data_IF_006939964611
#
_entry.id   IF_006939964611
#
_cell.length_a   1.000
_cell.length_b   1.000
_cell.length_c   1.000
_cell.angle_alpha   90.00
_cell.angle_beta   90.00
_cell.angle_gamma   90.00
#
_symmetry.space_group_name_H-M   'P 1'
#
loop_
_entity.id
_entity.type
_entity.pdbx_description
1 polymer ?
#
# COMPACT_ATOMS: atom_id res chain seq x y z
N UNK A 1 -2.70 5.46 -22.95
CA UNK A 1 -2.10 6.31 -23.07
C UNK A 1 -1.49 7.06 -21.69
N UNK A 2 -2.11 6.18 -20.28
CA UNK A 2 -1.35 5.93 -18.94
C UNK A 2 -0.54 5.87 -18.87
N UNK A 3 -0.20 4.62 -18.96
CA UNK A 3 0.81 3.56 -19.70
C UNK A 3 2.13 4.59 -20.18
N UNK A 4 1.94 5.05 -21.34
CA UNK A 4 3.23 5.78 -21.60
C UNK A 4 3.49 6.89 -21.05
N UNK A 5 2.57 7.45 -20.70
CA UNK A 5 3.10 8.60 -19.46
C UNK A 5 3.81 8.18 -18.09
N UNK A 6 3.29 6.93 -17.37
CA UNK A 6 4.09 6.18 -16.67
C UNK A 6 5.65 5.62 -17.17
N UNK A 7 5.78 5.12 -18.53
CA UNK A 7 6.54 4.61 -19.00
C UNK A 7 8.02 5.99 -19.36
N UNK A 8 7.37 6.83 -19.31
CA UNK A 8 8.21 8.55 -19.73
C UNK A 8 8.57 8.78 -18.55
N UNK A 9 7.61 8.91 -17.48
CA UNK A 9 7.91 9.49 -15.79
C UNK A 9 9.45 8.75 -15.38
N UNK A 10 8.87 7.07 -15.73
CA UNK A 10 9.73 5.89 -14.66
C UNK A 10 11.02 6.02 -15.85
N UNK A 11 11.28 5.99 -17.08
CA UNK A 11 12.71 6.54 -17.57
C UNK A 11 13.55 7.89 -17.57
N UNK A 12 12.24 8.75 -17.39
CA UNK A 12 13.39 10.55 -17.18
C UNK A 12 13.56 10.67 -15.57
N UNK A 13 13.08 9.68 -14.75
CA UNK A 13 13.58 9.44 -13.43
C UNK A 13 14.81 8.29 -12.92
N UNK A 14 15.00 7.77 -13.88
CA UNK A 14 15.92 6.19 -14.29
C UNK A 14 15.19 5.63 -12.89
N UNK A 15 14.39 4.87 -13.37
CA UNK A 15 13.27 3.94 -12.28
C UNK A 15 12.62 2.84 -13.36
N UNK A 16 12.36 1.55 -12.54
CA UNK A 16 11.63 0.25 -13.16
C UNK A 16 10.33 0.12 -12.01
N UNK A 17 9.50 -0.40 -12.73
CA UNK A 17 8.38 -0.84 -11.91
C UNK A 17 9.17 -2.61 -10.99
N UNK A 18 8.58 -2.48 -9.87
CA UNK A 18 8.70 -3.78 -8.94
C UNK A 18 9.86 -3.41 -8.06
N UNK A 19 10.73 -4.53 -7.78
CA UNK A 19 11.81 -4.21 -6.51
C UNK A 19 13.21 -3.77 -7.44
N UNK A 20 13.94 -2.71 -6.60
CA UNK A 20 15.33 -2.18 -7.79
C UNK A 20 16.03 -2.75 -6.02
N UNK A 21 17.88 -2.96 -6.16
CA UNK A 21 19.03 -3.17 -5.69
C UNK A 21 19.09 -3.12 -4.06
N UNK A 22 18.29 -1.58 -3.63
CA UNK A 22 18.12 -1.08 -2.39
C UNK A 22 17.07 -1.28 -1.36
N UNK A 23 16.44 -2.75 -2.00
CA UNK A 23 14.89 -2.65 -1.36
C UNK A 23 13.58 -2.23 -1.78
N UNK A 24 14.00 -0.82 -2.40
CA UNK A 24 12.88 -0.25 -2.98
C UNK A 24 11.79 -0.95 -3.69
N UNK A 25 10.94 -0.28 -3.64
CA UNK A 25 9.11 -1.14 -4.44
C UNK A 25 8.92 0.19 -5.20
N UNK A 26 8.39 -0.11 -6.48
CA UNK A 26 7.89 0.80 -7.39
C UNK A 26 6.33 -0.19 -7.74
N UNK A 27 5.15 0.56 -7.52
CA UNK A 27 4.17 -0.67 -8.06
C UNK A 27 3.32 0.56 -9.06
N UNK A 28 2.56 -0.13 -9.72
CA UNK A 28 1.43 0.33 -10.53
C UNK A 28 0.16 0.23 -10.26
N UNK A 29 -0.85 0.83 -10.20
CA UNK A 29 -2.43 0.85 -10.30
C UNK A 29 -3.04 1.55 -11.34
N UNK A 30 -3.80 1.39 -11.98
CA UNK A 30 -4.96 2.08 -12.90
C UNK A 30 -6.15 1.07 -12.90
N UNK A 31 -7.19 2.62 -13.02
CA UNK A 31 -8.86 2.89 -12.84
C UNK A 31 -9.36 3.74 -13.81
N UNK A 32 -10.43 2.98 -14.54
CA UNK A 32 -11.50 3.66 -15.43
C UNK A 32 -12.32 4.55 -14.93
N UNK A 33 -12.52 6.00 -15.29
CA UNK A 33 -13.50 6.87 -15.22
C UNK A 33 -14.32 6.57 -16.30
N UNK A 34 -15.29 5.19 -16.04
CA UNK A 34 -16.42 4.62 -16.32
C UNK A 34 -17.81 5.81 -16.53
N UNK A 35 -17.90 7.37 -16.68
CA UNK A 35 -19.16 8.20 -16.94
C UNK A 35 -18.27 9.12 -17.75
N UNK A 36 -19.19 10.25 -18.41
CA UNK A 36 -18.27 11.05 -19.03
C UNK A 36 -18.09 12.21 -18.56
N UNK A 37 -17.47 12.87 -19.38
CA UNK A 37 -16.51 13.96 -18.58
C UNK A 37 -17.54 15.90 -18.42
N UNK A 38 -18.91 15.37 -18.89
CA UNK A 38 -19.81 16.05 -18.61
C UNK A 38 -20.75 15.94 -17.55
N UNK A 39 -20.92 14.54 -17.28
CA UNK A 39 -21.60 14.36 -16.09
C UNK A 39 -21.27 14.71 -14.46
N UNK A 40 -22.45 15.15 -14.03
CA UNK A 40 -22.18 15.49 -12.75
C UNK A 40 -21.81 14.93 -11.90
N UNK A 41 -21.46 13.71 -12.02
CA UNK A 41 -20.69 12.39 -11.39
C UNK A 41 -19.25 12.52 -11.54
N UNK A 42 -18.89 12.85 -12.47
CA UNK A 42 -17.58 13.00 -13.36
C UNK A 42 -16.22 13.67 -12.24
N UNK A 43 -16.42 14.34 -11.16
CA UNK A 43 -15.88 14.47 -10.54
C UNK A 43 -15.42 13.52 -9.10
N UNK A 44 -16.65 13.05 -8.50
CA UNK A 44 -16.86 11.84 -7.67
C UNK A 44 -15.71 10.54 -8.34
N UNK A 45 -16.24 10.23 -9.76
CA UNK A 45 -15.86 9.06 -10.09
C UNK A 45 -14.45 8.94 -10.36
N UNK A 46 -13.79 10.29 -10.91
CA UNK A 46 -12.39 10.46 -10.67
C UNK A 46 -11.82 10.05 -9.34
N UNK A 47 -12.07 10.79 -8.62
CA UNK A 47 -11.89 10.30 -6.89
C UNK A 47 -11.92 9.14 -7.10
N UNK A 48 -13.06 8.49 -7.31
CA UNK A 48 -13.17 6.82 -6.59
C UNK A 48 -12.30 6.26 -7.23
N UNK A 49 -11.88 6.18 -8.70
CA UNK A 49 -11.15 5.68 -9.65
C UNK A 49 -9.30 5.98 -9.48
N UNK A 50 -9.07 7.06 -8.74
CA UNK A 50 -7.86 7.55 -8.11
C UNK A 50 -7.75 6.54 -6.91
N UNK A 51 -8.44 6.18 -6.02
CA UNK A 51 -8.32 5.73 -4.60
C UNK A 51 -8.25 4.12 -5.21
N UNK A 52 -9.23 3.41 -6.43
CA UNK A 52 -8.83 2.40 -6.83
C UNK A 52 -7.42 1.76 -7.29
N UNK A 53 -7.18 2.74 -7.99
CA UNK A 53 -5.58 2.96 -8.80
C UNK A 53 -5.05 2.62 -7.53
N UNK A 54 -4.86 3.41 -6.53
CA UNK A 54 -3.77 3.30 -5.79
C UNK A 54 -3.87 2.51 -5.01
N UNK A 55 -5.45 1.51 -4.53
CA UNK A 55 -4.94 0.10 -3.84
C UNK A 55 -4.82 -0.74 -4.92
N UNK A 56 -5.23 -0.96 -6.03
CA UNK A 56 -4.56 -1.63 -6.71
C UNK A 56 -2.66 -1.96 -7.29
N UNK A 57 -2.53 -0.59 -6.62
CA UNK A 57 -0.46 -0.50 -6.56
C UNK A 57 -0.35 -0.74 -5.27
N UNK A 58 -1.21 -0.91 -4.49
CA UNK A 58 -0.59 -1.35 -2.78
C UNK A 58 -0.99 -3.23 -2.95
N UNK A 59 -2.11 -3.53 -3.67
CA UNK A 59 -2.43 -5.14 -3.62
C UNK A 59 -1.00 -5.40 -4.36
N UNK A 60 -0.40 -5.41 -5.29
CA UNK A 60 0.82 -5.71 -5.94
C UNK A 60 1.80 -6.27 -5.16
N UNK A 61 2.03 -5.21 -4.21
CA UNK A 61 3.08 -4.81 -3.61
C UNK A 61 2.76 -5.59 -2.39
N UNK A 62 1.41 -5.68 -1.82
CA UNK A 62 1.22 -6.88 -0.53
C UNK A 62 1.43 -8.57 -1.02
N UNK A 63 0.89 -8.47 -2.16
CA UNK A 63 1.56 -10.22 -3.19
C UNK A 63 2.64 -10.10 -3.45
N UNK A 64 3.59 -9.19 -3.38
CA UNK A 64 5.06 -9.23 -3.59
C UNK A 64 5.51 -9.66 -2.35
N UNK A 65 4.98 -9.11 -1.26
CA UNK A 65 5.56 -9.22 -0.05
C UNK A 65 5.22 -10.86 0.96
N UNK A 66 3.82 -11.06 0.56
CA UNK A 66 3.66 -12.25 0.83
C UNK A 66 4.49 -13.64 0.36
N UNK A 67 4.54 -13.29 -1.31
CA UNK A 67 5.24 -14.39 -2.12
C UNK A 67 6.81 -14.79 -0.84
N UNK A 68 7.45 -13.03 -0.81
CA UNK A 68 8.97 -12.93 -0.35
C UNK A 68 8.42 -14.15 1.35
N UNK A 69 7.82 -13.60 2.31
CA UNK A 69 7.79 -14.38 3.78
C UNK A 69 7.06 -15.61 3.64
N UNK A 70 6.19 -15.86 2.63
CA UNK A 70 5.86 -17.42 2.51
C UNK A 70 7.32 -18.50 2.01
N UNK A 71 7.90 -17.66 1.28
CA UNK A 71 9.66 -18.21 0.48
C UNK A 71 10.29 -18.36 1.83
N UNK A 72 10.75 -17.59 2.69
CA UNK A 72 10.73 -17.47 4.03
C UNK A 72 10.89 -18.48 5.06
N UNK A 73 9.55 -18.27 5.57
CA UNK A 73 8.50 -19.33 6.57
C UNK A 73 8.69 -20.63 5.90
N UNK A 74 8.67 -20.94 4.25
CA UNK A 74 9.20 -22.30 3.79
C UNK A 74 10.70 -22.73 3.92
N UNK A 75 11.53 -21.69 4.26
CA UNK A 75 12.86 -21.87 4.07
C UNK A 75 12.91 -22.57 5.48
N UNK A 76 12.70 -21.74 6.77
CA UNK A 76 12.46 -21.86 8.28
C UNK A 76 12.05 -23.47 8.54
N UNK A 77 10.58 -23.56 7.90
CA UNK A 77 10.38 -24.87 8.00
C UNK A 77 10.84 -26.17 7.81
N UNK A 78 12.09 -26.37 7.11
CA UNK A 78 12.42 -27.33 6.20
C UNK A 78 14.01 -27.13 6.18
N UNK A 79 14.66 -26.23 7.01
CA UNK A 79 16.37 -26.18 7.05
C UNK A 79 16.34 -27.46 8.47
N UNK A 80 15.57 -27.68 9.41
CA UNK A 80 15.43 -28.72 10.05
C UNK A 80 15.66 -30.41 9.71
N UNK A 81 14.79 -30.61 8.43
CA UNK A 81 14.57 -31.94 7.80
C UNK A 81 16.11 -32.23 6.87
N UNK A 82 17.00 -32.65 7.73
CA UNK A 82 18.66 -32.68 7.17
C UNK A 82 18.40 -34.01 6.46
N UNK A 83 17.70 -34.97 7.27
CA UNK A 83 17.88 -36.02 6.26
C UNK A 83 16.58 -36.57 5.32
N UNK A 84 17.37 -36.81 4.16
CA UNK A 84 16.91 -37.31 2.62
C UNK A 84 15.70 -36.45 1.94
N UNK A 85 16.47 -35.80 0.97
CA UNK A 85 15.65 -35.92 -0.84
C UNK A 85 15.75 -34.59 -0.78
N UNK A 86 16.30 -33.84 -1.29
CA UNK A 86 16.56 -32.72 -2.06
C UNK A 86 15.45 -32.97 -3.03
N UNK A 87 14.26 -32.48 -2.72
CA UNK A 87 13.26 -31.97 -3.71
C UNK A 87 13.84 -30.39 -3.79
N UNK A 88 14.46 -30.62 -5.18
CA UNK A 88 14.82 -29.00 -5.72
C UNK A 88 13.58 -28.04 -5.64
N UNK A 89 12.96 -27.11 -4.81
CA UNK A 89 12.08 -27.04 -5.82
C UNK A 89 12.05 -25.65 -6.03
N UNK A 90 11.77 -26.12 -7.36
CA UNK A 90 11.95 -24.19 -8.51
C UNK A 90 11.09 -23.41 -8.33
N UNK A 91 9.76 -23.63 -7.62
CA UNK A 91 8.47 -23.17 -7.49
C UNK A 91 9.00 -22.47 -5.60
N UNK A 92 9.22 -20.97 -5.93
CA UNK A 92 9.09 -20.27 -4.98
C UNK A 92 7.84 -19.82 -4.32
N UNK A 93 7.36 -19.19 -3.39
CA UNK A 93 6.22 -18.59 -2.63
C UNK A 93 5.65 -19.41 -2.23
N UNK A 94 3.63 -19.04 -2.20
CA UNK A 94 2.64 -20.13 -1.18
C UNK A 94 2.68 -21.09 -2.09
N UNK A 95 3.09 -21.16 -3.62
CA UNK A 95 2.86 -22.46 -4.49
C UNK A 95 3.52 -23.73 -3.95
N UNK A 96 5.05 -23.20 -3.62
CA UNK A 96 6.30 -24.03 -3.26
C UNK A 96 5.54 -24.34 -1.87
N UNK A 97 5.08 -23.59 -1.08
CA UNK A 97 4.57 -23.99 0.08
C UNK A 97 3.98 -25.11 0.13
N UNK A 98 2.52 -25.02 -0.29
CA UNK A 98 1.47 -26.04 -0.38
C UNK A 98 2.11 -27.26 -1.05
N UNK A 99 3.46 -26.79 -2.01
CA UNK A 99 3.89 -28.43 -2.40
C UNK A 99 4.41 -29.36 -1.65
N UNK A 100 5.05 -28.22 0.06
CA UNK A 100 6.27 -28.87 0.93
C UNK A 100 5.10 -29.79 1.68
N UNK A 101 4.17 -28.65 2.22
CA UNK A 101 3.13 -29.04 3.14
C UNK A 101 2.69 -30.46 2.88
N UNK A 102 2.32 -30.58 1.44
CA UNK A 102 1.82 -32.22 1.08
C UNK A 102 3.06 -33.18 1.23
N UNK A 103 4.22 -32.40 1.28
CA UNK A 103 5.50 -34.00 1.34
C UNK A 103 5.81 -34.17 2.78
N UNK A 104 5.11 -33.87 3.97
CA UNK A 104 5.50 -34.09 4.83
C UNK A 104 4.92 -34.93 5.48
N UNK A 105 5.60 -35.95 6.27
CA UNK A 105 4.74 -37.05 7.10
C UNK A 105 4.12 -36.84 8.06
N UNK A 106 2.89 -37.27 8.33
CA UNK A 106 1.85 -36.87 9.42
C UNK A 106 1.83 -36.48 10.59
N UNK A 107 3.26 -37.37 11.32
CA UNK A 107 3.75 -36.62 12.74
C UNK A 107 4.34 -35.27 12.85
N UNK A 108 5.06 -34.77 11.62
CA UNK A 108 5.39 -33.46 11.49
C UNK A 108 4.47 -32.55 11.18
N UNK A 109 3.46 -32.66 10.86
CA UNK A 109 1.99 -31.65 10.39
C UNK A 109 1.72 -31.87 11.39
N UNK A 110 1.46 -32.94 12.71
CA UNK A 110 0.78 -32.80 13.84
C UNK A 110 1.70 -31.92 15.00
N UNK A 111 2.91 -31.82 14.65
CA UNK A 111 3.75 -31.35 15.68
C UNK A 111 3.69 -29.57 15.24
N UNK A 112 3.65 -29.11 14.45
CA UNK A 112 3.56 -28.48 13.45
C UNK A 112 2.66 -27.24 13.58
N UNK A 113 1.29 -27.93 13.52
CA UNK A 113 0.19 -27.68 13.95
C UNK A 113 -0.32 -27.43 15.38
N UNK A 114 0.79 -27.82 16.33
CA UNK A 114 0.57 -27.75 17.83
C UNK A 114 1.13 -25.92 17.72
N UNK A 115 2.59 -26.30 17.64
CA UNK A 115 3.30 -24.85 17.41
C UNK A 115 2.22 -23.50 16.79
N UNK A 116 1.68 -24.17 15.97
CA UNK A 116 0.95 -22.74 15.19
C UNK A 116 -0.62 -22.43 16.23
N UNK A 117 -0.57 -22.99 17.56
CA UNK A 117 -1.44 -22.96 18.20
C UNK A 117 -3.00 -24.02 17.88
N UNK A 118 -3.12 -24.73 17.09
CA UNK A 118 -4.12 -26.05 16.85
C UNK A 118 -4.54 -26.81 18.01
N UNK A 119 -5.73 -27.25 18.18
CA UNK A 119 -6.14 -27.80 19.95
C UNK A 119 -5.54 -28.81 19.46
N UNK A 120 -5.38 -29.86 20.06
CA UNK A 120 -4.60 -31.06 19.87
C UNK A 120 -5.66 -31.67 19.34
N UNK A 121 -7.37 -31.58 20.36
CA UNK A 121 -8.45 -32.63 20.29
C UNK A 121 -8.66 -32.16 18.31
N UNK A 122 -8.42 -31.31 18.10
CA UNK A 122 -8.68 -30.98 16.02
C UNK A 122 -7.87 -31.52 15.57
N UNK A 123 -6.53 -31.34 15.85
CA UNK A 123 -5.68 -32.38 15.33
C UNK A 123 -5.70 -34.14 15.12
N UNK A 124 -6.35 -34.27 16.80
CA UNK A 124 -6.60 -36.26 16.72
C UNK A 124 -7.53 -36.50 16.08
N UNK A 125 -8.55 -35.35 15.55
CA UNK A 125 -10.11 -35.88 15.15
C UNK A 125 -10.05 -35.28 13.65
N UNK A 126 -8.67 -35.22 13.32
CA UNK A 126 -8.66 -34.89 11.05
C UNK A 126 -7.89 -35.93 10.72
N UNK A 127 -8.70 -36.00 9.33
CA UNK A 127 -7.47 -36.73 8.67
C UNK A 127 -6.04 -36.12 8.17
N UNK A 128 -5.20 -36.94 7.63
CA UNK A 128 -4.46 -36.52 6.84
C UNK A 128 -4.30 -35.11 6.21
N UNK A 129 -5.63 -35.19 5.07
CA UNK A 129 -6.12 -33.99 4.28
C UNK A 129 -6.66 -32.56 5.04
N UNK A 130 -7.22 -32.72 6.30
CA UNK A 130 -7.57 -31.72 6.84
C UNK A 130 -6.61 -31.23 7.78
N UNK A 131 -5.59 -31.92 8.25
CA UNK A 131 -4.55 -31.60 8.70
C UNK A 131 -3.50 -30.60 8.02
N UNK A 132 -3.55 -31.02 6.70
CA UNK A 132 -2.77 -30.53 5.68
C UNK A 132 -3.73 -28.90 5.29
N UNK A 133 -4.55 -29.42 4.86
CA UNK A 133 -5.14 -27.49 4.98
C UNK A 133 -5.14 -26.64 6.31
N UNK A 134 -5.14 -27.70 7.42
CA UNK A 134 -5.38 -26.50 8.51
C UNK A 134 -3.59 -25.98 8.71
N UNK A 135 -2.80 -26.31 8.61
CA UNK A 135 -1.47 -26.41 8.48
C UNK A 135 -1.36 -25.35 7.45
N UNK A 136 -1.69 -25.28 6.06
CA UNK A 136 -1.79 -24.53 4.96
C UNK A 136 -2.72 -22.54 5.48
N UNK A 137 -3.90 -23.04 5.53
CA UNK A 137 -4.31 -21.99 6.53
C UNK A 137 -3.49 -21.30 7.90
N UNK A 138 -2.94 -21.92 8.67
CA UNK A 138 -2.49 -21.40 9.60
C UNK A 138 -1.13 -20.33 8.71
N UNK A 139 -0.10 -21.28 8.68
CA UNK A 139 0.97 -20.90 7.38
C UNK A 139 0.19 -19.22 6.79
N UNK A 140 -0.62 -19.39 5.75
CA UNK A 140 -1.47 -18.11 4.53
C UNK A 140 -1.92 -17.42 5.92
N UNK A 141 -2.19 -17.57 6.99
CA UNK A 141 -2.64 -16.35 7.86
C UNK A 141 -1.42 -15.54 8.32
N UNK A 142 -0.14 -16.34 8.91
CA UNK A 142 0.94 -16.15 9.27
C UNK A 142 2.01 -15.08 8.21
N UNK A 143 1.99 -15.45 6.90
CA UNK A 143 2.18 -14.69 6.00
C UNK A 143 1.78 -13.57 5.94
N UNK A 144 0.60 -13.60 5.48
CA UNK A 144 -0.36 -12.57 5.87
C UNK A 144 0.01 -11.78 6.76
N UNK A 145 0.13 -11.95 7.78
CA UNK A 145 -0.04 -10.85 9.38
C UNK A 145 1.37 -10.73 9.04
N UNK A 146 2.36 -11.20 8.84
CA UNK A 146 3.67 -10.87 8.95
C UNK A 146 4.12 -9.71 7.30
N UNK A 147 3.39 -9.75 6.51
CA UNK A 147 3.37 -9.55 5.34
C UNK A 147 3.14 -7.80 5.57
N UNK A 148 1.76 -7.87 6.07
CA UNK A 148 1.29 -6.94 6.41
C UNK A 148 1.99 -6.00 7.31
N UNK A 149 2.36 -6.44 7.91
CA UNK A 149 3.29 -5.82 9.21
C UNK A 149 4.38 -4.81 9.14
N UNK A 150 4.37 -5.22 7.40
CA UNK A 150 5.98 -4.47 6.89
C UNK A 150 5.10 -3.82 5.65
N UNK A 151 4.44 -3.03 5.62
CA UNK A 151 3.73 -2.56 4.59
C UNK A 151 3.68 -0.48 4.74
N UNK A 152 4.25 -0.75 6.07
CA UNK A 152 4.42 0.95 5.97
C UNK A 152 5.28 1.48 5.24
N UNK A 153 5.01 3.41 5.40
CA UNK A 153 6.01 3.84 4.48
C UNK A 153 5.75 4.04 2.81
N UNK A 154 4.77 3.52 2.52
CA UNK A 154 4.34 3.46 1.16
C UNK A 154 3.70 5.22 0.97
N UNK A 155 4.45 5.37 -0.37
CA UNK A 155 3.59 7.11 -0.41
C UNK A 155 3.60 6.90 -1.75
N UNK A 156 2.93 7.81 -2.61
CA UNK A 156 2.52 8.32 -3.98
C UNK A 156 3.75 9.06 -4.22
N UNK A 157 3.88 8.71 -5.88
CA UNK A 157 5.16 9.64 -6.96
C UNK A 157 4.61 10.16 -7.34
N UNK A 158 3.87 9.44 -8.61
CA UNK A 158 2.89 10.39 -9.28
C UNK A 158 1.77 9.78 -9.52
N UNK A 159 0.80 10.62 -9.85
CA UNK A 159 -0.88 10.35 -10.53
C UNK A 159 -0.30 10.45 -12.37
N UNK A 160 -1.60 10.18 -12.59
CA UNK A 160 -1.87 10.17 -14.35
C UNK A 160 -2.79 10.44 -14.71
N UNK A 161 -3.65 11.54 -15.24
CA UNK A 161 -4.64 11.32 -15.28
C UNK A 161 -5.27 11.71 -16.81
N UNK A 162 -6.28 11.38 -17.22
CA UNK A 162 -7.08 11.65 -18.73
C UNK A 162 -8.76 11.61 -18.40
N UNK A 163 -8.95 11.89 -19.60
CA UNK A 163 -11.08 12.01 -19.11
C UNK A 163 -11.40 10.09 -18.87
N UNK A 164 -10.50 9.30 -19.40
CA UNK A 164 -10.56 7.78 -19.44
C UNK A 164 -10.43 6.97 -18.09
N UNK A 165 -9.48 7.76 -17.10
CA UNK A 165 -9.08 6.68 -16.04
C UNK A 165 -7.73 7.51 -15.56
N UNK A 166 -7.38 6.62 -14.41
CA UNK A 166 -6.23 7.27 -13.04
C UNK A 166 -5.50 6.43 -13.42
N UNK A 167 -4.47 6.44 -13.16
CA UNK A 167 -2.95 5.74 -12.78
C UNK A 167 -2.10 6.68 -11.86
N UNK A 168 -1.71 5.48 -10.74
CA UNK A 168 -0.98 5.95 -9.77
C UNK A 168 -0.02 5.38 -9.24
N UNK A 169 1.48 5.69 -9.28
CA UNK A 169 2.52 5.02 -9.15
C UNK A 169 3.01 5.27 -7.38
N UNK A 170 3.20 4.23 -7.28
CA UNK A 170 3.51 4.27 -5.33
C UNK A 170 4.91 4.04 -5.48
N UNK A 171 5.88 3.96 -4.22
CA UNK A 171 7.19 3.71 -3.78
C UNK A 171 6.84 3.46 -2.40
N UNK A 172 7.58 2.06 -2.40
CA UNK A 172 7.82 1.96 -1.04
C UNK A 172 9.32 1.31 -0.82
N UNK A 173 9.73 1.93 0.92
CA UNK A 173 11.38 1.85 0.58
C UNK A 173 11.32 1.88 2.01
N UNK A 174 12.83 1.20 2.64
CA UNK A 174 13.65 1.21 4.08
C UNK A 174 13.29 2.27 4.61
N UNK A 175 13.83 3.10 4.32
CA UNK A 175 13.96 4.48 4.54
C UNK A 175 12.30 5.02 5.11
N UNK A 176 11.71 5.13 4.20
CA UNK A 176 9.94 5.51 4.35
C UNK A 176 9.17 4.79 5.43
N UNK A 177 9.42 3.22 5.70
CA UNK A 177 9.58 2.51 6.87
C UNK A 177 10.13 3.31 7.55
N UNK A 178 10.98 3.51 7.93
CA UNK A 178 11.77 3.68 9.27
C UNK A 178 10.87 5.03 9.47
N UNK A 179 11.18 5.92 9.00
CA UNK A 179 10.11 7.44 9.05
C UNK A 179 8.45 7.04 9.71
N UNK A 180 7.80 6.08 9.05
CA UNK A 180 6.92 5.76 9.54
C UNK A 180 6.93 5.15 10.95
N UNK A 181 7.72 4.16 11.22
CA UNK A 181 7.53 3.73 12.24
C UNK A 181 8.31 4.38 13.72
N UNK A 182 8.98 5.47 13.11
CA UNK A 182 9.66 6.55 13.85
C UNK A 182 8.45 7.88 14.37
N UNK A 183 7.43 7.93 13.69
CA UNK A 183 6.01 8.46 13.59
C UNK A 183 5.15 7.96 14.22
N UNK A 184 5.29 6.56 14.00
CA UNK A 184 3.65 5.99 15.27
C UNK A 184 4.52 5.58 16.94
N UNK A 185 6.21 5.97 16.69
CA UNK A 185 6.31 5.81 18.18
C UNK A 185 6.75 7.45 18.75
N UNK A 186 6.41 8.17 17.79
CA UNK A 186 6.44 9.60 18.41
C UNK A 186 7.41 9.77 18.56
N UNK A 187 8.63 9.24 18.06
CA UNK A 187 9.79 9.76 17.92
C UNK A 187 10.00 11.08 16.56
N UNK A 188 11.12 11.62 17.15
CA UNK A 188 11.03 12.79 15.99
C UNK A 188 12.66 12.68 15.20
N UNK A 189 11.35 12.52 13.58
CA UNK A 189 12.60 11.70 12.57
C UNK A 189 13.33 13.14 11.85
N UNK A 190 14.47 13.50 12.82
CA UNK A 190 15.03 14.59 12.20
C UNK A 190 16.35 14.52 11.51
N UNK A 191 16.27 14.75 10.42
CA UNK A 191 17.78 14.77 9.77
C UNK A 191 17.95 16.31 9.93
N UNK A 192 18.56 16.90 10.51
CA UNK A 192 18.77 18.70 10.89
C UNK A 192 19.63 19.04 9.76
N UNK A 193 18.54 19.59 8.88
CA UNK A 193 18.85 20.36 7.67
C UNK A 193 19.02 21.38 8.29
N UNK A 194 20.12 22.76 7.94
CA UNK A 194 19.24 24.22 8.93
C UNK A 194 18.31 24.42 7.87
N UNK A 195 17.38 25.38 8.32
CA UNK A 195 16.04 25.50 8.56
C UNK A 195 16.46 26.83 7.79
N UNK A 196 14.94 27.14 6.69
CA UNK A 196 15.10 28.27 6.08
C UNK A 196 13.71 28.87 6.27
N UNK A 197 13.26 29.77 7.38
CA UNK A 197 12.39 30.98 7.61
C UNK A 197 11.74 30.88 6.48
N UNK A 198 12.41 31.09 4.69
CA UNK A 198 11.10 31.37 3.86
C UNK A 198 10.54 30.01 3.38
N UNK A 199 11.06 28.86 3.61
CA UNK A 199 10.30 27.64 3.40
C UNK A 199 9.17 27.04 4.21
N UNK A 200 8.73 28.09 5.13
CA UNK A 200 7.16 27.55 5.73
C UNK A 200 6.55 26.46 4.51
N UNK A 201 5.84 25.49 5.78
CA UNK A 201 5.09 24.48 4.39
C UNK A 201 3.83 25.23 4.23
N UNK A 202 3.41 26.37 4.52
CA UNK A 202 2.64 27.43 3.63
C UNK A 202 2.83 28.22 2.22
N UNK A 203 4.32 28.45 2.56
CA UNK A 203 4.99 28.92 1.21
C UNK A 203 5.43 27.85 0.34
N UNK A 204 5.67 26.57 0.50
CA UNK A 204 5.73 25.65 -0.49
C UNK A 204 5.24 25.28 -1.24
N UNK A 205 3.67 25.53 -0.41
CA UNK A 205 2.30 25.07 -1.25
C UNK A 205 1.80 26.17 -2.07
N UNK A 206 1.67 27.73 -1.61
CA UNK A 206 1.70 28.60 -2.64
C UNK A 206 2.19 29.20 -3.70
N UNK A 207 3.73 28.91 -3.21
CA UNK A 207 4.76 29.39 -4.58
C UNK A 207 4.70 27.83 -5.61
N UNK A 208 3.94 26.75 -5.20
CA UNK A 208 4.29 25.41 -5.64
C UNK A 208 3.14 24.87 -6.75
N UNK A 209 2.06 25.31 -6.24
CA UNK A 209 0.73 25.24 -6.68
C UNK A 209 0.06 26.17 -7.32
N UNK A 210 -0.39 25.81 -8.65
CA UNK A 210 -1.54 26.94 -8.94
C UNK A 210 -2.72 26.31 -8.22
N UNK A 211 -3.44 27.31 -8.16
CA UNK A 211 -5.15 26.58 -8.07
C UNK A 211 -5.26 25.14 -9.33
N UNK A 212 -5.15 24.74 -10.52
CA UNK A 212 -5.15 24.01 -11.31
C UNK A 212 -4.60 22.72 -10.64
N UNK A 213 -3.51 23.12 -10.04
CA UNK A 213 -2.48 22.02 -9.32
C UNK A 213 -3.11 21.13 -8.41
N UNK A 214 -3.49 22.27 -7.67
CA UNK A 214 -4.39 21.70 -5.90
C UNK A 214 -5.51 20.65 -6.58
N UNK A 215 -6.01 20.43 -7.89
CA UNK A 215 -7.33 19.55 -8.67
C UNK A 215 -6.50 18.26 -8.79
N UNK A 216 -5.37 17.90 -8.83
CA UNK A 216 -4.54 16.65 -9.43
C UNK A 216 -3.46 16.40 -8.02
N UNK A 217 -3.59 17.27 -6.64
CA UNK A 217 -3.04 16.57 -5.88
C UNK A 217 -3.95 15.96 -5.21
N UNK A 218 -3.11 14.36 -5.19
CA UNK A 218 -3.55 13.04 -4.30
C UNK A 218 -2.47 12.74 -3.02
N UNK A 219 -3.02 12.09 -1.92
CA UNK A 219 -2.79 11.51 -1.45
C UNK A 219 -1.14 12.24 -0.23
N UNK A 220 -0.18 11.78 0.19
CA UNK A 220 0.94 12.22 0.85
C UNK A 220 2.07 12.51 0.35
N UNK A 221 2.57 13.59 0.55
CA UNK A 221 4.04 13.89 0.54
C UNK A 221 5.11 14.67 1.79
N UNK A 222 5.95 13.98 1.85
CA UNK A 222 6.82 14.30 2.67
C UNK A 222 7.81 15.40 2.50
N UNK A 223 7.63 16.56 3.22
CA UNK A 223 8.14 17.84 2.63
C UNK A 223 9.31 18.25 4.22
N UNK A 224 10.12 19.10 4.27
CA UNK A 224 10.66 19.81 5.22
C UNK A 224 9.92 20.86 5.59
N UNK A 225 9.77 21.80 6.48
CA UNK A 225 9.44 22.54 7.28
C UNK A 225 10.70 23.40 8.00
N UNK A 226 10.48 24.89 7.58
CA UNK A 226 11.44 26.18 8.44
C UNK A 226 12.52 25.92 8.93
N UNK A 227 11.96 25.51 9.80
CA UNK A 227 13.07 24.31 11.01
C UNK A 227 13.90 23.05 10.62
N UNK A 228 13.63 22.95 9.48
CA UNK A 228 14.54 21.93 8.89
C UNK A 228 13.50 20.13 9.17
N UNK A 229 12.66 20.24 10.30
CA UNK A 229 12.01 19.23 9.77
C UNK A 229 11.30 18.38 8.94
N UNK A 230 11.19 17.04 8.97
CA UNK A 230 10.20 16.39 7.96
C UNK A 230 8.90 16.33 8.64
N UNK A 231 7.77 16.75 7.49
CA UNK A 231 6.68 16.61 8.31
C UNK A 231 6.27 15.79 6.83
N UNK A 232 4.54 15.43 7.24
CA UNK A 232 3.60 15.01 6.44
C UNK A 232 2.77 15.55 5.93
N UNK A 233 2.43 16.10 4.61
CA UNK A 233 1.48 16.77 3.80
C UNK A 233 0.53 16.14 3.41
N UNK A 234 -0.44 16.16 3.81
CA UNK A 234 -1.83 15.19 3.14
C UNK A 234 -2.63 16.10 2.37
N UNK A 235 -3.27 15.54 1.35
CA UNK A 235 -4.16 16.14 0.33
C UNK A 235 -5.31 15.17 0.21
N UNK A 236 -6.53 15.51 0.18
CA UNK A 236 -7.81 15.11 0.01
C UNK A 236 -8.36 15.55 -0.76
N UNK A 237 -9.68 15.01 -1.50
CA UNK A 237 -10.19 15.76 -2.75
C UNK A 237 -11.54 15.01 -2.44
N UNK A 238 -12.82 15.79 -2.60
CA UNK A 238 -13.96 15.38 -2.82
C UNK A 238 -14.55 16.26 -3.43
N UNK A 239 -15.55 15.85 -4.83
CA UNK A 239 -16.37 16.57 -5.52
C UNK A 239 -18.01 16.67 -5.29
N UNK A 240 -18.06 18.12 -4.79
CA UNK A 240 -19.50 18.26 -4.38
C UNK A 240 -20.58 17.97 -6.04
N UNK A 241 -22.06 17.07 -5.54
CA UNK A 241 -22.35 16.76 -6.58
C UNK A 241 -23.75 17.76 -6.60
N UNK A 242 -23.77 19.27 -7.46
CA UNK A 242 -24.32 20.03 -7.59
C UNK A 242 -24.34 21.03 -9.19
N UNK A 243 -25.39 21.09 -9.27
CA UNK A 243 -25.29 22.14 -10.46
C UNK A 243 -26.12 23.26 -10.16
N UNK A 244 -25.58 24.10 -11.42
CA UNK A 244 -25.56 25.53 -11.39
C UNK A 244 -27.46 26.06 -10.91
N UNK A 245 -28.03 24.93 -11.08
CA UNK A 245 -29.28 25.50 -10.49
C UNK A 245 -29.88 25.14 -9.54
N UNK A 246 -29.06 24.87 -8.89
CA UNK A 246 -29.16 24.39 -7.48
C UNK A 246 -29.45 25.42 -6.55
N UNK A 247 -30.33 25.33 -5.52
CA UNK A 247 -30.55 26.65 -4.27
C UNK A 247 -29.13 26.79 -3.55
N UNK A 248 -28.57 27.76 -3.51
CA UNK A 248 -27.33 28.36 -2.65
C UNK A 248 -27.45 27.94 -1.26
N UNK A 249 -28.04 27.37 -0.53
CA UNK A 249 -28.12 26.36 0.63
C UNK A 249 -27.77 24.70 0.33
N UNK A 250 -28.72 24.42 -0.56
CA UNK A 250 -28.04 23.00 -1.22
C UNK A 250 -26.52 23.16 -1.00
N UNK A 251 -26.21 24.26 -2.51
CA UNK A 251 -24.87 23.85 -2.91
C UNK A 251 -23.45 24.32 -1.37
N UNK A 252 -23.94 25.22 -0.80
CA UNK A 252 -23.43 25.42 0.23
C UNK A 252 -23.04 24.25 1.15
N UNK A 253 -24.44 23.48 1.35
CA UNK A 253 -24.15 21.96 2.75
C UNK A 253 -23.78 21.28 1.65
N UNK A 254 -23.60 20.81 0.58
CA UNK A 254 -22.65 19.80 -0.21
C UNK A 254 -21.55 20.14 -0.20
N UNK A 255 -20.84 21.65 -0.28
CA UNK A 255 -19.51 21.95 -0.38
C UNK A 255 -18.95 21.75 1.20
N UNK A 256 -19.89 21.89 2.14
CA UNK A 256 -19.41 21.61 3.36
C UNK A 256 -19.31 20.00 3.53
N UNK A 257 -20.29 19.10 3.43
CA UNK A 257 -20.02 17.88 3.15
C UNK A 257 -18.93 17.54 2.34
N UNK A 258 -18.41 18.14 1.21
CA UNK A 258 -17.32 17.03 0.54
C UNK A 258 -15.98 17.86 0.99
N UNK A 259 -16.15 18.99 1.78
CA UNK A 259 -14.61 19.19 2.52
C UNK A 259 -14.55 18.33 3.68
N UNK A 260 -15.75 18.00 4.46
CA UNK A 260 -15.75 16.96 5.24
C UNK A 260 -15.04 15.80 4.86
N UNK A 261 -15.34 14.94 3.86
CA UNK A 261 -15.18 13.79 3.46
C UNK A 261 -13.64 13.72 2.37
N UNK A 262 -12.84 15.01 1.91
CA UNK A 262 -11.80 15.73 1.75
C UNK A 262 -10.91 15.90 2.97
N UNK A 263 -11.35 16.23 3.79
CA UNK A 263 -10.07 16.09 5.56
C UNK A 263 -10.28 14.93 5.77
N UNK A 264 -11.19 13.75 5.96
CA UNK A 264 -10.75 12.38 6.67
C UNK A 264 -10.47 11.75 5.21
N UNK A 265 -10.80 11.66 3.75
CA UNK A 265 -9.37 11.09 3.00
C UNK A 265 -8.08 11.56 3.24
N UNK A 266 -7.83 12.98 3.45
CA UNK A 266 -6.12 13.03 4.03
C UNK A 266 -6.28 12.33 5.10
N UNK A 267 -6.51 12.59 5.87
CA UNK A 267 -6.08 11.98 7.36
C UNK A 267 -6.12 10.27 7.46
N UNK A 268 -6.76 9.98 6.33
CA UNK A 268 -6.66 8.44 6.07
C UNK A 268 -5.43 8.11 5.06
N UNK A 269 -4.94 8.91 4.44
CA UNK A 269 -3.66 8.36 3.77
C UNK A 269 -2.15 8.78 5.11
N UNK A 270 -2.42 9.87 5.71
CA UNK A 270 -1.62 9.68 6.91
C UNK A 270 -1.67 8.16 7.78
N UNK A 271 -2.89 7.78 8.17
CA UNK A 271 -2.72 6.75 8.75
C UNK A 271 -2.48 5.82 8.14
N UNK A 272 -2.48 5.22 7.08
CA UNK A 272 -1.89 4.82 6.22
C UNK A 272 -0.49 4.33 5.60
N UNK A 273 -0.11 5.36 5.86
CA UNK A 273 1.22 5.40 5.73
C UNK A 273 2.49 5.45 6.85
N UNK A 274 1.66 5.94 8.66
CA UNK A 274 2.12 4.96 9.61
C UNK A 274 1.72 3.89 9.92
N UNK A 275 0.56 3.42 10.02
CA UNK A 275 -0.20 2.23 10.46
C UNK A 275 -0.44 1.12 9.33
N UNK A 276 0.48 0.09 9.02
CA UNK A 276 -0.45 -1.13 8.50
C UNK A 276 -1.41 -1.92 8.96
N UNK A 277 -1.97 -1.81 9.92
CA UNK A 277 -3.05 -2.64 10.54
C UNK A 277 -4.30 -1.70 11.05
N UNK A 278 -4.70 -1.84 9.23
CA UNK A 278 -6.40 -1.37 8.67
C UNK A 278 -6.80 -2.17 8.15
#
# INVERSE_FOLDING_TARGET
KLEKQRNDYLSNKNRSLGNDSKGSYVGWGESAINVSPNSIDFGQKRIMAFEKAFIDAKADFVRMKKQKVATTITRELFQDDRDNNEVEIKDGGIAGLAKKIHALAEAAIDEKLVEYGVDPSTIENSDISKKRKLMENSINKEVTVKAVQNISGIRIIATFEDVSGVGVLIKASPKYRDMAKAIASKKLVGYPSKGDPKNSIKNQLNDRLSDEDYFVQHGLRIMTDDSGNRVLVSFGQWAPKVTRNDSRMKINNAVKAAKGIAYDQALSYITMFVNTTL
#
